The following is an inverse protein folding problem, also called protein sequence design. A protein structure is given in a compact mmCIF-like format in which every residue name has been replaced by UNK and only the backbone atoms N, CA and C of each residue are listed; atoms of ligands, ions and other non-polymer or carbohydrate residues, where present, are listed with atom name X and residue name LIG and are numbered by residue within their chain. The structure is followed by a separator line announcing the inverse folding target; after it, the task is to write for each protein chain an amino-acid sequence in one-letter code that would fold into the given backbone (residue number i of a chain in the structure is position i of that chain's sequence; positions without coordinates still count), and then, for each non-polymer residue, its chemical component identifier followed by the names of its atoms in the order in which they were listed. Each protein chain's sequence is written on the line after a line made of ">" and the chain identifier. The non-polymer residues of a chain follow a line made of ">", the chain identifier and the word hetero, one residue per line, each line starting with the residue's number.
data_IF_294793580490
#
_entry.id   IF_294793580490
#
_cell.length_a   1.000
_cell.length_b   1.000
_cell.length_c   1.000
_cell.angle_alpha   90.00
_cell.angle_beta   90.00
_cell.angle_gamma   90.00
#
_symmetry.space_group_name_H-M   'P 1'
#
loop_
_entity.id
_entity.type
_entity.pdbx_description
1 polymer ?
#
# COMPACT_ATOMS: atom_id res chain seq x y z
N UNK A 1 -3.26 -6.71 10.58
CA UNK A 1 -2.45 -5.88 9.95
C UNK A 1 -2.58 -4.80 11.85
N UNK A 2 -1.04 -4.94 12.58
CA UNK A 2 -1.03 -4.30 13.72
C UNK A 2 -1.18 -2.99 13.62
N UNK A 3 -0.94 -2.03 14.62
CA UNK A 3 -0.65 -0.67 14.51
C UNK A 3 0.51 -0.46 14.48
N UNK A 4 1.44 -0.98 15.23
CA UNK A 4 2.81 -0.69 14.53
C UNK A 4 3.04 -1.19 13.88
N UNK A 5 2.52 -1.20 11.82
CA UNK A 5 2.99 -1.82 11.18
C UNK A 5 2.31 -0.01 10.55
N UNK A 6 1.38 0.14 10.79
CA UNK A 6 0.37 1.04 10.69
C UNK A 6 1.21 2.63 10.38
N UNK A 7 1.98 2.68 12.05
CA UNK A 7 2.27 3.98 12.52
C UNK A 7 3.90 3.99 11.86
N UNK A 8 4.65 2.47 11.36
CA UNK A 8 5.48 2.51 10.73
C UNK A 8 5.05 2.76 8.91
N UNK A 9 4.54 2.73 8.47
CA UNK A 9 4.11 3.38 7.07
C UNK A 9 4.01 4.88 7.37
N UNK A 10 2.90 5.08 8.67
CA UNK A 10 3.04 6.56 8.47
C UNK A 10 3.69 7.59 8.18
N UNK A 11 4.93 6.61 9.12
CA UNK A 11 6.07 7.82 9.68
C UNK A 11 7.26 7.82 8.04
N UNK A 12 6.78 6.69 7.37
CA UNK A 12 8.05 6.53 6.42
C UNK A 12 7.69 5.97 5.41
N UNK A 13 8.10 6.78 4.19
CA UNK A 13 7.32 6.60 2.51
C UNK A 13 8.03 5.34 2.23
N UNK A 14 6.37 4.51 1.68
CA UNK A 14 7.09 2.27 1.44
C UNK A 14 7.18 3.00 -0.28
N UNK A 15 7.30 1.93 -0.46
CA UNK A 15 8.05 1.64 -2.29
C UNK A 15 7.44 0.11 -2.73
N UNK A 16 6.32 0.93 -3.56
CA UNK A 16 5.60 -0.84 -3.69
C UNK A 16 5.86 -1.61 -5.23
N UNK A 17 6.42 -2.68 -5.20
CA UNK A 17 7.23 -3.36 -5.93
C UNK A 17 5.77 -4.22 -6.62
N UNK A 18 5.79 -3.80 -8.21
CA UNK A 18 5.07 -4.90 -8.83
C UNK A 18 5.49 -5.74 -9.93
N UNK A 19 4.68 -6.36 -10.90
CA UNK A 19 5.42 -6.88 -11.95
C UNK A 19 5.25 -5.89 -13.12
N UNK A 20 5.53 -5.78 -13.71
CA UNK A 20 5.43 -4.61 -14.94
C UNK A 20 5.05 -5.77 -16.11
N UNK A 21 4.01 -5.39 -17.09
CA UNK A 21 3.44 -5.84 -17.99
C UNK A 21 4.22 -6.25 -19.32
N UNK A 22 5.96 -5.64 -18.67
CA UNK A 22 6.72 -6.07 -19.95
C UNK A 22 7.69 -6.97 -18.83
N UNK A 23 7.10 -7.99 -17.69
CA UNK A 23 7.90 -8.92 -17.32
C UNK A 23 9.13 -8.18 -16.19
N UNK A 24 9.36 -6.66 -16.31
CA UNK A 24 10.41 -6.27 -15.33
C UNK A 24 9.61 -5.98 -13.80
N UNK A 25 10.26 -6.12 -12.93
CA UNK A 25 9.64 -5.85 -11.44
C UNK A 25 9.95 -3.72 -11.73
N UNK A 26 8.98 -3.38 -11.21
CA UNK A 26 8.51 -1.84 -11.62
C UNK A 26 8.06 -1.08 -9.46
N UNK A 27 9.04 0.02 -9.35
CA UNK A 27 8.45 0.33 -7.71
C UNK A 27 8.17 1.17 -8.34
N UNK A 28 7.90 1.99 -7.07
CA UNK A 28 7.56 3.77 -6.52
C UNK A 28 6.95 3.85 -5.51
N UNK A 29 7.01 5.06 -5.16
CA UNK A 29 6.54 5.20 -3.54
C UNK A 29 4.86 5.19 -3.93
N UNK A 30 4.39 4.85 -2.50
CA UNK A 30 3.09 4.59 -1.92
C UNK A 30 3.26 5.09 -0.80
N UNK A 31 2.30 6.05 -0.76
CA UNK A 31 2.37 7.10 0.72
C UNK A 31 0.43 6.96 1.26
N UNK A 32 -0.37 6.21 0.63
CA UNK A 32 -1.58 6.46 1.41
C UNK A 32 -2.05 5.25 2.55
N UNK A 33 -1.31 4.81 3.11
CA UNK A 33 -1.67 3.79 3.94
C UNK A 33 -2.75 3.75 4.86
N UNK A 34 -4.10 3.08 4.85
CA UNK A 34 -5.65 3.53 5.73
C UNK A 34 -5.89 1.62 6.41
N UNK A 35 -5.52 1.80 7.48
CA UNK A 35 -6.30 0.77 8.09
C UNK A 35 -7.69 0.87 8.37
N UNK A 36 -8.39 0.07 7.91
CA UNK A 36 -10.21 -0.33 7.72
C UNK A 36 -10.67 -1.44 7.32
N UNK A 37 -11.30 -2.03 8.46
CA UNK A 37 -11.86 -2.80 9.18
C UNK A 37 -11.03 -4.34 9.14
N UNK A 38 -9.67 -3.93 9.60
CA UNK A 38 -8.65 -5.04 9.62
C UNK A 38 -7.72 -5.32 8.56
N UNK A 39 -8.04 -4.23 7.09
CA UNK A 39 -7.32 -4.33 6.49
C UNK A 39 -6.74 -3.23 5.87
N UNK A 40 -5.34 -3.51 5.29
CA UNK A 40 -4.53 -2.53 5.04
C UNK A 40 -4.98 -2.04 3.47
N UNK A 41 -5.34 -1.21 3.45
CA UNK A 41 -5.73 -0.30 1.90
C UNK A 41 -4.56 0.95 1.75
N UNK A 42 -4.54 0.61 0.51
CA UNK A 42 -3.91 2.07 -0.22
C UNK A 42 -4.81 2.42 -1.48
N UNK A 43 -4.30 3.52 -2.24
CA UNK A 43 -5.00 3.86 -3.77
C UNK A 43 -3.77 4.11 -4.61
N UNK A 44 -4.88 4.08 -6.10
CA UNK A 44 -3.74 4.42 -6.73
C UNK A 44 -4.94 5.54 -8.31
N UNK A 45 -4.71 6.05 -9.45
CA UNK A 45 -6.13 5.51 -10.40
C UNK A 45 -5.35 5.15 -11.40
N UNK A 46 -6.65 4.62 -12.00
CA UNK A 46 -6.51 3.98 -12.75
C UNK A 46 -5.99 4.17 -14.28
N UNK A 47 -5.82 5.05 -14.51
CA UNK A 47 -5.16 5.82 -15.36
C UNK A 47 -3.54 5.38 -15.37
N UNK A 48 -2.87 4.78 -14.30
CA UNK A 48 -1.57 4.73 -14.03
C UNK A 48 -1.07 2.91 -14.32
N UNK A 49 -0.01 2.73 -14.83
CA UNK A 49 0.29 1.50 -14.64
C UNK A 49 0.50 0.43 -14.06
N UNK A 50 0.42 0.90 -12.51
CA UNK A 50 0.44 0.14 -11.78
C UNK A 50 -1.16 -0.67 -11.43
N UNK A 51 -2.00 0.03 -12.03
CA UNK A 51 -3.09 -0.33 -11.68
C UNK A 51 -3.22 -1.66 -12.72
N UNK A 52 -2.68 -1.27 -14.11
CA UNK A 52 -2.79 -2.19 -14.80
C UNK A 52 -2.24 -3.77 -14.62
N UNK A 53 -0.08 -3.24 -13.80
CA UNK A 53 0.31 -4.24 -13.59
C UNK A 53 -0.15 -5.16 -12.18
N UNK A 54 -1.08 -4.84 -11.38
CA UNK A 54 -1.42 -5.75 -10.71
C UNK A 54 -2.61 -6.41 -10.82
N UNK A 55 -3.73 -5.93 -12.00
CA UNK A 55 -4.64 -6.69 -12.69
C UNK A 55 -4.33 -7.86 -13.22
N UNK A 56 -2.82 -7.76 -13.92
CA UNK A 56 -1.83 -8.79 -14.47
C UNK A 56 -1.23 -9.66 -13.91
N UNK A 57 -0.72 -9.41 -12.38
CA UNK A 57 -0.51 -9.89 -11.40
C UNK A 57 -0.38 -9.37 -10.56
N UNK A 58 -1.22 -9.88 -9.42
CA UNK A 58 -1.43 -9.32 -8.15
C UNK A 58 -0.61 -9.57 -6.95
N UNK A 59 0.25 -10.26 -7.12
CA UNK A 59 1.63 -10.44 -6.12
C UNK A 59 2.16 -9.29 -5.83
N UNK A 60 2.37 -8.67 -4.90
CA UNK A 60 3.32 -7.20 -4.68
C UNK A 60 3.75 -7.35 -3.53
N UNK A 61 4.76 -6.42 -3.14
CA UNK A 61 5.58 -6.20 -2.00
C UNK A 61 5.75 -5.09 -2.05
N UNK A 62 5.31 -4.62 -0.62
CA UNK A 62 5.91 -3.04 -0.08
C UNK A 62 7.22 -3.04 0.79
N UNK A 63 7.65 -2.14 1.20
CA UNK A 63 8.80 -1.69 1.73
C UNK A 63 9.05 -0.31 2.12
N UNK A 64 9.43 -0.08 3.14
CA UNK A 64 9.31 1.02 3.87
C UNK A 64 10.57 1.48 4.89
N UNK A 65 11.32 2.44 5.08
CA UNK A 65 13.04 2.41 5.87
C UNK A 65 12.83 3.77 6.19
N UNK A 66 13.14 3.31 7.42
CA UNK A 66 13.12 4.47 8.88
C UNK A 66 14.36 5.56 8.46
N UNK A 67 15.31 5.20 7.03
CA UNK A 67 16.17 5.90 6.70
C UNK A 67 17.44 6.21 8.24
N UNK A 68 17.40 5.17 9.17
CA UNK A 68 18.36 4.90 10.08
C UNK A 68 18.76 3.50 10.24
N UNK A 69 18.05 2.45 10.33
CA UNK A 69 18.32 0.90 10.62
C UNK A 69 17.33 0.26 10.04
N UNK A 70 15.89 -0.05 10.42
CA UNK A 70 14.88 -0.47 10.22
C UNK A 70 13.75 -0.23 9.14
N UNK A 71 13.61 -1.51 8.56
CA UNK A 71 12.58 -1.48 7.40
C UNK A 71 11.90 -2.39 7.94
N UNK A 72 10.44 -1.99 7.33
CA UNK A 72 9.04 -3.22 7.42
C UNK A 72 9.00 -3.88 5.18
N UNK A 73 8.61 -4.90 5.81
CA UNK A 73 8.45 -5.46 3.88
C UNK A 73 7.15 -5.90 4.40
N UNK A 74 6.16 -5.55 3.27
CA UNK A 74 5.04 -6.87 3.17
C UNK A 74 4.40 -7.37 2.15
N UNK A 75 4.58 -8.47 2.44
CA UNK A 75 3.55 -9.36 0.42
C UNK A 75 2.62 -9.40 0.86
N UNK A 76 2.03 -9.28 -0.29
CA UNK A 76 0.68 -9.47 -0.25
C UNK A 76 0.24 -9.91 -1.67
N UNK A 77 -1.51 -10.22 -1.92
CA UNK A 77 -2.16 -10.19 -3.05
C UNK A 77 -2.65 -8.58 -3.00
N UNK A 78 -2.70 -7.99 -3.86
CA UNK A 78 -3.19 -6.89 -3.95
C UNK A 78 -4.49 -6.69 -4.67
N UNK A 79 -5.88 -6.30 -4.11
CA UNK A 79 -7.05 -6.56 -4.33
C UNK A 79 -8.19 -5.43 -4.49
N UNK A 80 -8.24 -4.62 -5.55
CA UNK A 80 -9.40 -3.99 -5.97
C UNK A 80 -10.37 -4.27 -5.62
N UNK A 81 -10.91 -3.12 -4.59
CA UNK A 81 -12.43 -3.15 -4.44
C UNK A 81 -12.65 -1.78 -4.13
N UNK A 82 -14.22 -1.88 -5.01
CA UNK A 82 -15.19 -1.10 -5.38
C UNK A 82 -15.73 -0.68 -3.83
N UNK A 83 -15.03 0.21 -2.95
CA UNK A 83 -16.07 0.46 -1.33
C UNK A 83 -16.11 2.22 -1.63
N UNK A 84 -17.31 2.36 -1.10
CA UNK A 84 -17.16 3.89 -1.37
C UNK A 84 -16.78 4.15 0.40
N UNK A 85 -16.92 3.53 1.08
CA UNK A 85 -16.76 3.93 2.73
C UNK A 85 -15.34 3.79 2.63
N UNK A 86 -14.16 3.03 1.97
CA UNK A 86 -12.72 2.76 2.06
C UNK A 86 -12.38 4.35 1.52
N UNK A 87 -13.18 4.42 -0.20
CA UNK A 87 -12.81 5.74 -0.51
C UNK A 87 -12.71 6.88 0.36
N UNK A 88 -14.22 7.32 1.37
CA UNK A 88 -14.37 8.15 1.90
C UNK A 88 -13.09 8.64 2.80
N UNK A 89 -13.39 6.87 3.37
CA UNK A 89 -12.09 7.06 4.69
C UNK A 89 -10.70 7.42 4.37
N UNK A 90 -10.46 7.52 2.90
CA UNK A 90 -8.92 7.79 2.14
C UNK A 90 -9.26 9.37 1.98
N UNK A 91 -10.17 10.13 1.59
CA UNK A 91 -10.61 11.20 1.58
C UNK A 91 -10.28 12.10 2.61
N UNK A 92 -10.86 11.64 3.51
CA UNK A 92 -10.58 12.31 5.39
C UNK A 92 -9.41 12.18 5.46
N UNK A 93 -8.74 11.17 5.58
CA UNK A 93 -7.33 11.00 6.29
C UNK A 93 -6.16 11.86 5.26
N UNK A 94 -6.19 11.74 3.44
CA UNK A 94 -5.14 12.35 3.31
C UNK A 94 -5.60 13.58 2.23
N UNK A 95 -5.20 14.80 2.73
CA UNK A 95 -5.58 15.74 1.71
C UNK A 95 -5.22 16.10 -0.14
N UNK A 96 -4.21 15.37 -0.35
CA UNK A 96 -3.21 15.00 -1.10
C UNK A 96 -4.22 14.11 -2.17
N UNK A 97 -5.04 13.38 -1.74
CA UNK A 97 -6.28 12.46 -2.52
C UNK A 97 -7.14 13.31 -2.73
N UNK A 98 -7.16 14.23 -1.95
CA UNK A 98 -8.94 15.22 -2.29
C UNK A 98 -8.29 15.76 -3.37
N UNK A 99 -7.02 16.40 -3.21
CA UNK A 99 -6.60 17.16 -4.51
C UNK A 99 -6.47 16.68 -5.77
N UNK A 100 -6.41 15.81 -5.50
CA UNK A 100 -6.20 14.78 -6.82
C UNK A 100 -7.22 14.55 -7.67
N UNK A 101 -8.32 13.33 -6.82
CA UNK A 101 -9.22 12.90 -7.17
C UNK A 101 -10.88 13.89 -7.03
N UNK A 102 -10.48 15.18 -6.20
CA UNK A 102 -11.82 16.10 -6.07
C UNK A 102 -13.41 15.34 -5.64
N UNK A 103 -13.12 14.11 -5.91
CA UNK A 103 -14.75 13.44 -5.26
C UNK A 103 -14.31 11.83 -4.89
N UNK A 104 -15.05 11.38 -3.47
CA UNK A 104 -14.63 9.67 -3.57
C UNK A 104 -15.60 8.69 -4.90
N UNK A 105 -16.44 9.75 -5.61
CA UNK A 105 -17.34 9.01 -6.50
C UNK A 105 -16.25 9.07 -7.77
N UNK A 106 -15.00 10.01 -8.05
CA UNK A 106 -14.36 9.79 -9.01
C UNK A 106 -13.59 8.08 -9.51
N UNK A 107 -14.28 8.27 -11.18
CA UNK A 107 -14.44 7.28 -11.86
C UNK A 107 -12.39 6.40 -12.00
N UNK A 108 -12.16 7.44 -11.94
CA UNK A 108 -10.64 7.13 -12.01
C UNK A 108 -9.89 6.08 -10.55
N UNK A 109 -10.55 6.96 -9.57
CA UNK A 109 -9.93 6.83 -8.32
C UNK A 109 -9.98 5.25 -7.37
N UNK A 110 -9.45 4.13 -7.71
CA UNK A 110 -8.63 3.48 -7.05
C UNK A 110 -8.65 3.10 -5.63
N UNK A 111 -8.98 2.06 -5.01
CA UNK A 111 -8.43 1.88 -4.04
C UNK A 111 -8.05 0.01 -3.82
N UNK A 112 -7.03 -0.65 -3.28
CA UNK A 112 -7.24 -1.82 -3.17
C UNK A 112 -6.63 -1.97 -1.47
N UNK A 113 -6.55 -3.41 -1.25
CA UNK A 113 -6.32 -3.93 0.07
C UNK A 113 -5.04 -5.02 -0.16
N UNK A 114 -4.22 -5.25 1.05
CA UNK A 114 -3.18 -6.32 1.24
C UNK A 114 -4.11 -7.62 1.38
N UNK A 115 -3.88 -8.24 0.74
CA UNK A 115 -4.97 -9.81 1.10
C UNK A 115 -3.83 -10.78 1.40
N UNK A 116 -4.28 -11.15 2.51
CA UNK A 116 -3.07 -12.60 3.30
C UNK A 116 -1.78 -11.61 3.59
N UNK A 117 -1.60 -10.81 4.04
CA UNK A 117 -0.15 -10.14 3.94
C UNK A 117 0.90 -10.80 4.86
N UNK A 118 2.15 -11.08 4.65
CA UNK A 118 3.14 -11.23 5.26
C UNK A 118 4.11 -10.26 5.85
N UNK A 119 4.42 -10.07 6.82
CA UNK A 119 5.06 -9.01 7.32
C UNK A 119 6.30 -9.04 7.99
N UNK A 120 7.34 -9.09 7.54
CA UNK A 120 9.11 -8.77 8.39
C UNK A 120 8.90 -7.13 9.13
N UNK A 121 9.65 -6.99 9.78
CA UNK A 121 10.26 -5.99 10.45
C UNK A 121 11.44 -6.64 10.74
N UNK A 122 12.78 -6.05 10.33
CA UNK A 122 14.28 -6.12 10.15
C UNK A 122 15.33 -4.53 10.32
N UNK A 123 16.34 -5.26 11.07
CA UNK A 123 16.95 -4.39 11.19
C UNK A 123 18.65 -4.61 10.88
N UNK A 124 19.41 -3.68 10.51
CA UNK A 124 20.86 -4.35 10.17
C UNK A 124 21.63 -4.28 11.72
N UNK A 125 20.77 -3.79 12.74
CA UNK A 125 21.27 -4.67 14.53
C UNK A 125 20.97 -6.17 14.64
N UNK A 126 20.12 -6.67 13.45
CA UNK A 126 19.61 -8.21 13.95
C UNK A 126 18.20 -8.06 14.00
N UNK A 127 17.62 -7.59 14.19
CA UNK A 127 15.93 -7.65 14.07
C UNK A 127 15.66 -8.37 13.16
N UNK A 128 14.67 -9.42 13.04
CA UNK A 128 14.29 -10.06 11.69
C UNK A 128 12.91 -10.74 12.63
N UNK A 129 12.02 -10.41 12.73
CA UNK A 129 10.15 -10.35 13.17
C UNK A 129 9.59 -10.48 12.04
N UNK A 130 8.60 -11.59 12.33
CA UNK A 130 7.47 -11.89 11.62
C UNK A 130 6.41 -11.15 12.21
N UNK A 131 5.63 -10.47 11.70
CA UNK A 131 4.15 -10.16 12.33
C UNK A 131 3.44 -10.81 12.41
N UNK A 132 2.76 -11.53 13.02
CA UNK A 132 1.23 -12.20 13.18
C UNK A 132 0.54 -11.61 13.70
N UNK A 133 -0.68 -11.81 12.56
CA UNK A 133 -2.09 -10.84 12.63
C UNK A 133 -2.89 -11.83 14.22
#
# INVERSE_FOLDING_TARGET
>A
MTQEVLDFLDKNVGFLATKGTCGNPRVRPMQSPLLFEGKLYSCTSKAKGIYKHIQNFANVELSAFDGKETWIRIRAKAVFEDNLKVKEAMFEKYEVVRNIYKTPENPEFAVFYFESPSVKIQSFSGRDEVIKE
#
